data_IF_392498584568
#
_entry.id   IF_392498584568
#
_cell.length_a   1.000
_cell.length_b   1.000
_cell.length_c   1.000
_cell.angle_alpha   90.00
_cell.angle_beta   90.00
_cell.angle_gamma   90.00
#
_symmetry.space_group_name_H-M   'P 1'
#
loop_
_entity.id
_entity.type
_entity.pdbx_description
1 polymer ?
#
# COMPACT_ATOMS: atom_id res chain seq x y z
N UNK A 1 -9.57 -0.71 40.36
CA UNK A 1 -11.23 -1.06 40.03
C UNK A 1 -11.88 -1.97 39.29
N UNK A 2 -10.98 -2.33 37.53
CA UNK A 2 -11.88 -2.98 37.07
C UNK A 2 -11.59 -4.35 36.96
N UNK A 3 -10.15 -4.73 37.62
CA UNK A 3 -9.38 -5.96 37.58
C UNK A 3 -10.54 -7.09 38.41
N UNK A 4 -11.55 -6.80 39.26
CA UNK A 4 -12.07 -7.63 39.97
C UNK A 4 -13.05 -8.74 38.48
N UNK A 5 -13.62 -7.71 38.06
CA UNK A 5 -14.22 -8.41 36.44
C UNK A 5 -13.53 -9.78 35.72
N UNK A 6 -12.44 -9.59 35.48
CA UNK A 6 -11.74 -10.04 34.60
C UNK A 6 -10.73 -11.53 35.67
N UNK A 7 -11.10 -11.07 37.10
CA UNK A 7 -11.29 -12.40 38.01
C UNK A 7 -12.07 -13.40 38.37
N UNK A 8 -13.49 -12.92 37.56
CA UNK A 8 -14.85 -13.58 38.17
C UNK A 8 -14.24 -15.10 38.15
N UNK A 9 -14.96 -16.02 39.03
CA UNK A 9 -15.18 -17.64 38.36
C UNK A 9 -16.14 -17.82 37.02
N UNK A 10 -15.36 -18.38 36.10
CA UNK A 10 -16.07 -18.82 34.87
C UNK A 10 -15.45 -19.83 34.56
N UNK A 11 -16.76 -20.96 33.32
CA UNK A 11 -16.45 -21.96 33.76
C UNK A 11 -15.27 -22.37 32.89
N UNK A 12 -14.68 -23.65 32.71
CA UNK A 12 -13.96 -23.90 32.03
C UNK A 12 -13.69 -23.78 30.86
N UNK A 13 -12.48 -23.15 29.95
CA UNK A 13 -12.65 -23.06 28.68
C UNK A 13 -12.97 -21.27 28.19
N UNK A 14 -13.60 -20.82 29.21
CA UNK A 14 -14.24 -19.64 29.14
C UNK A 14 -13.08 -18.13 29.72
N UNK A 15 -12.90 -16.93 28.95
CA UNK A 15 -11.82 -16.46 29.00
C UNK A 15 -12.12 -14.68 29.24
N UNK A 16 -12.49 -14.41 30.09
CA UNK A 16 -12.65 -12.63 30.20
C UNK A 16 -11.34 -11.83 29.68
N UNK A 17 -11.30 -10.68 29.06
CA UNK A 17 -10.93 -10.21 28.26
C UNK A 17 -11.45 -8.23 28.06
N UNK A 18 -11.05 -7.53 29.17
CA UNK A 18 -10.98 -6.07 29.29
C UNK A 18 -10.32 -4.84 28.79
N UNK A 19 -10.23 -4.26 27.99
CA UNK A 19 -9.50 -3.04 27.03
C UNK A 19 -10.59 -1.51 27.91
N UNK A 20 -10.17 -0.82 28.54
CA UNK A 20 -10.89 0.23 28.91
C UNK A 20 -12.76 0.14 29.45
N UNK A 21 -13.63 0.27 28.44
CA UNK A 21 -14.86 0.11 28.70
C UNK A 21 -15.46 -1.09 27.50
N UNK A 22 -14.17 -1.62 26.95
CA UNK A 22 -14.98 -2.59 26.19
C UNK A 22 -14.23 -4.21 26.44
N UNK A 23 -15.78 -5.24 26.99
CA UNK A 23 -15.46 -6.36 28.01
C UNK A 23 -15.74 -7.09 26.26
N UNK A 24 -14.91 -8.39 26.54
CA UNK A 24 -14.68 -9.76 25.68
C UNK A 24 -14.88 -10.77 26.44
N UNK A 25 -16.18 -11.71 26.26
CA UNK A 25 -15.90 -13.10 26.50
C UNK A 25 -15.81 -13.92 25.68
N UNK A 26 -14.69 -14.67 25.85
CA UNK A 26 -14.22 -15.61 25.31
C UNK A 26 -14.55 -17.07 25.28
N UNK A 27 -15.36 -18.06 24.63
CA UNK A 27 -15.24 -19.19 25.40
C UNK A 27 -15.02 -20.13 24.21
N UNK A 28 -14.88 -21.88 24.71
CA UNK A 28 -14.40 -22.28 23.83
C UNK A 28 -14.57 -23.55 24.39
N UNK A 29 -15.56 -24.24 23.53
CA UNK A 29 -16.08 -25.39 23.84
C UNK A 29 -16.37 -26.42 22.60
N UNK A 30 -16.75 -27.72 22.69
CA UNK A 30 -16.78 -28.12 21.79
C UNK A 30 -17.88 -28.71 20.66
N UNK A 31 -19.29 -28.12 22.02
CA UNK A 31 -20.36 -28.16 21.60
C UNK A 31 -21.39 -27.14 21.55
N UNK A 32 -21.76 -26.72 20.21
CA UNK A 32 -22.64 -25.51 20.26
C UNK A 32 -23.54 -25.37 21.61
N UNK A 33 -23.91 -25.99 22.08
CA UNK A 33 -24.95 -26.25 23.21
C UNK A 33 -24.02 -25.82 24.66
N UNK A 34 -22.96 -25.92 24.64
CA UNK A 34 -21.91 -25.85 26.19
C UNK A 34 -21.68 -23.99 25.91
N UNK A 35 -21.15 -23.96 24.71
CA UNK A 35 -20.45 -22.64 24.13
C UNK A 35 -22.33 -21.63 24.62
N UNK A 36 -23.67 -22.01 24.27
CA UNK A 36 -24.76 -21.28 24.91
C UNK A 36 -24.36 -20.91 26.13
N UNK A 37 -24.72 -22.02 27.59
CA UNK A 37 -24.48 -22.70 28.85
C UNK A 37 -23.37 -21.78 29.13
N UNK A 38 -21.98 -22.19 28.35
CA UNK A 38 -20.76 -21.20 29.79
C UNK A 38 -20.79 -19.62 29.11
N UNK A 39 -21.53 -19.11 28.25
CA UNK A 39 -21.43 -17.70 27.25
C UNK A 39 -22.72 -17.21 28.29
N UNK A 40 -23.69 -17.69 28.71
CA UNK A 40 -24.76 -16.91 29.25
C UNK A 40 -24.17 -16.46 30.94
N UNK A 41 -23.98 -18.27 31.80
CA UNK A 41 -23.16 -17.96 32.87
C UNK A 41 -22.45 -17.06 33.53
N UNK A 42 -21.35 -17.07 32.01
CA UNK A 42 -20.15 -15.55 32.42
C UNK A 42 -20.69 -14.24 32.60
N UNK A 43 -21.63 -13.95 31.06
CA UNK A 43 -22.43 -13.24 31.10
C UNK A 43 -23.31 -12.49 32.70
N UNK A 44 -23.80 -13.76 32.98
CA UNK A 44 -24.95 -13.38 34.43
C UNK A 44 -23.72 -12.89 35.06
N UNK A 45 -23.00 -13.77 35.73
CA UNK A 45 -21.67 -13.45 36.61
C UNK A 45 -20.91 -11.80 36.29
N UNK A 46 -20.90 -11.92 35.10
CA UNK A 46 -20.40 -10.50 34.65
C UNK A 46 -21.24 -9.42 35.10
N UNK A 47 -22.38 -9.42 34.79
CA UNK A 47 -23.35 -8.52 35.07
C UNK A 47 -23.41 -8.56 36.53
N UNK A 48 -23.80 -9.48 37.58
CA UNK A 48 -23.97 -8.93 38.80
C UNK A 48 -22.75 -8.94 39.26
N UNK A 49 -21.69 -8.57 38.66
CA UNK A 49 -20.27 -7.95 39.43
C UNK A 49 -20.49 -6.54 39.07
N UNK A 50 -20.88 -6.24 37.62
CA UNK A 50 -20.87 -4.68 37.42
C UNK A 50 -22.10 -3.90 38.08
N UNK A 51 -23.05 -4.35 38.13
CA UNK A 51 -24.30 -3.57 39.52
C UNK A 51 -23.76 -3.55 40.72
N UNK A 52 -23.18 -4.65 41.48
CA UNK A 52 -22.28 -4.43 42.75
C UNK A 52 -21.18 -3.82 42.50
N UNK A 53 -20.50 -3.08 41.56
CA UNK A 53 -19.61 -1.76 41.09
C UNK A 53 -20.32 -0.54 41.01
N UNK A 54 -21.70 -0.29 40.99
CA UNK A 54 -22.11 0.75 40.52
C UNK A 54 -22.36 0.77 39.10
N UNK A 55 -22.16 -0.26 37.93
CA UNK A 55 -22.10 -0.21 36.49
C UNK A 55 -23.29 -0.69 36.05
N UNK A 56 -23.68 -0.41 34.97
CA UNK A 56 -24.73 -1.19 33.87
C UNK A 56 -24.68 -2.21 32.53
N UNK A 57 -24.58 -3.16 32.85
CA UNK A 57 -24.16 -3.64 31.28
C UNK A 57 -25.14 -3.10 30.48
N UNK A 58 -24.45 -2.19 28.67
CA UNK A 58 -25.56 -1.95 27.94
C UNK A 58 -25.62 -3.26 26.98
N UNK A 59 -26.66 -3.59 27.35
CA UNK A 59 -27.54 -5.09 26.71
C UNK A 59 -27.60 -4.76 25.12
N UNK A 60 -28.06 -3.70 24.67
CA UNK A 60 -28.00 -3.12 23.40
C UNK A 60 -26.89 -2.86 22.42
N UNK A 61 -25.77 -2.59 23.21
CA UNK A 61 -24.29 -2.74 22.55
C UNK A 61 -23.89 -4.10 22.85
N UNK A 62 -23.72 -5.09 23.70
CA UNK A 62 -23.44 -6.40 23.18
C UNK A 62 -23.40 -7.09 22.01
N UNK A 63 -23.21 -7.63 21.88
CA UNK A 63 -23.01 -8.56 20.32
C UNK A 63 -21.96 -9.88 20.56
N UNK A 64 -22.42 -10.73 19.94
CA UNK A 64 -21.51 -12.08 20.09
C UNK A 64 -21.39 -12.43 18.17
N UNK A 65 -20.41 -13.34 18.12
CA UNK A 65 -20.13 -14.42 17.27
C UNK A 65 -19.78 -14.97 17.40
N UNK A 66 -19.96 -16.43 16.04
CA UNK A 66 -19.54 -18.22 16.86
C UNK A 66 -18.62 -17.87 16.02
N UNK A 67 -17.42 -18.25 16.18
CA UNK A 67 -16.33 -19.01 15.23
C UNK A 67 -15.89 -20.16 15.05
N UNK A 68 -16.34 -20.59 13.95
CA UNK A 68 -16.26 -22.50 14.05
C UNK A 68 -15.40 -22.84 12.14
N UNK A 69 -15.29 -23.46 12.23
CA UNK A 69 -14.46 -24.20 11.42
C UNK A 69 -16.15 -25.19 10.53
N UNK A 70 -17.03 -25.34 11.07
CA UNK A 70 -17.62 -26.19 10.89
C UNK A 70 -18.70 -25.10 9.50
N UNK A 71 -19.27 -26.18 8.00
CA UNK A 71 -19.72 -25.62 7.14
C UNK A 71 -20.99 -25.24 7.38
N UNK A 72 -21.77 -25.75 8.15
CA UNK A 72 -23.29 -25.08 8.16
C UNK A 72 -23.50 -23.96 9.29
N UNK A 73 -24.28 -22.93 8.61
CA UNK A 73 -24.21 -21.76 9.55
C UNK A 73 -25.00 -21.99 10.84
N UNK A 74 -24.47 -22.29 12.14
CA UNK A 74 -25.15 -21.81 13.69
C UNK A 74 -24.75 -20.94 14.00
N UNK A 75 -25.57 -20.54 15.03
CA UNK A 75 -26.15 -19.43 15.67
C UNK A 75 -26.37 -20.17 16.76
N UNK A 76 -25.46 -19.37 18.09
CA UNK A 76 -25.48 -19.50 19.14
C UNK A 76 -26.62 -18.47 19.54
N UNK A 77 -27.38 -18.65 20.58
CA UNK A 77 -27.96 -17.67 21.51
C UNK A 77 -27.46 -17.53 23.01
N UNK A 78 -27.49 -16.46 23.64
CA UNK A 78 -27.15 -16.49 25.04
C UNK A 78 -27.93 -15.43 25.35
N UNK A 79 -28.60 -15.50 26.58
CA UNK A 79 -29.50 -15.11 27.33
C UNK A 79 -28.33 -13.61 28.33
N UNK A 80 -29.04 -12.38 28.17
CA UNK A 80 -28.02 -10.83 28.49
C UNK A 80 -29.38 -10.54 29.00
N UNK A 81 -29.65 -10.06 30.82
CA UNK A 81 -30.59 -9.42 31.38
C UNK A 81 -31.83 -10.01 30.60
N UNK A 82 -32.27 -11.19 30.65
CA UNK A 82 -33.81 -11.01 29.80
C UNK A 82 -34.17 -11.35 28.44
N UNK A 83 -33.05 -10.87 27.84
CA UNK A 83 -33.09 -10.61 26.02
C UNK A 83 -32.08 -11.80 25.51
N UNK A 84 -32.89 -12.42 24.72
CA UNK A 84 -31.86 -13.47 23.65
C UNK A 84 -31.01 -12.75 22.81
N UNK A 85 -29.53 -12.88 23.00
CA UNK A 85 -28.45 -11.95 22.07
C UNK A 85 -28.44 -13.15 20.99
N UNK A 86 -28.44 -13.04 19.71
CA UNK A 86 -28.21 -14.28 18.73
C UNK A 86 -26.91 -14.12 17.60
N UNK A 87 -26.10 -14.61 17.79
CA UNK A 87 -25.01 -14.05 17.21
C UNK A 87 -24.95 -13.74 16.00
N UNK A 88 -24.06 -13.02 15.37
CA UNK A 88 -24.03 -11.98 14.18
C UNK A 88 -22.78 -12.58 13.41
N UNK A 89 -23.44 -12.64 11.74
CA UNK A 89 -22.13 -12.96 11.10
C UNK A 89 -20.78 -12.14 11.13
N UNK A 90 -20.84 -10.55 11.90
CA UNK A 90 -19.24 -10.20 12.19
C UNK A 90 -20.16 -9.22 12.87
N UNK A 91 -18.70 -9.31 14.12
CA UNK A 91 -18.74 -8.71 15.38
C UNK A 91 -17.64 -6.92 15.28
N UNK A 92 -17.49 -5.55 15.68
CA UNK A 92 -16.28 -5.07 15.76
C UNK A 92 -16.04 -4.87 17.00
N UNK A 93 -14.71 -5.56 17.46
CA UNK A 93 -14.06 -5.37 18.76
C UNK A 93 -12.47 -4.99 18.41
N UNK A 94 -12.75 -3.83 19.09
CA UNK A 94 -11.13 -2.88 19.46
C UNK A 94 -10.91 -2.56 17.73
N UNK A 95 -11.85 -2.21 16.80
CA UNK A 95 -11.62 -1.70 15.54
C UNK A 95 -11.09 -2.48 14.73
N UNK A 96 -11.45 -4.07 14.92
CA UNK A 96 -11.22 -5.30 14.32
C UNK A 96 -12.30 -5.91 14.12
N UNK A 97 -12.49 -5.89 12.66
CA UNK A 97 -14.38 -6.87 12.51
C UNK A 97 -13.94 -8.22 12.42
N UNK A 98 -14.62 -9.08 13.10
CA UNK A 98 -14.09 -10.21 12.92
C UNK A 98 -15.42 -11.27 12.41
N UNK A 99 -15.32 -12.38 11.54
CA UNK A 99 -16.20 -12.95 11.03
C UNK A 99 -15.63 -14.84 11.75
N UNK A 100 -17.19 -15.33 11.38
CA UNK A 100 -17.45 -16.39 11.66
C UNK A 100 -15.82 -18.01 11.58
N UNK A 101 -15.36 -17.36 10.34
CA UNK A 101 -14.15 -17.98 9.97
C UNK A 101 -13.10 -17.48 9.51
N UNK A 102 -12.88 -16.21 10.79
CA UNK A 102 -11.72 -15.21 10.62
C UNK A 102 -10.94 -15.54 9.50
N UNK A 103 -12.10 -14.93 8.66
CA UNK A 103 -11.27 -14.52 6.92
C UNK A 103 -11.05 -13.16 6.84
N UNK A 104 -11.38 -12.23 7.51
CA UNK A 104 -11.24 -10.92 7.86
C UNK A 104 -11.34 -9.84 6.53
N UNK A 105 -12.45 -10.83 5.79
CA UNK A 105 -12.74 -10.29 4.37
C UNK A 105 -13.27 -8.54 4.37
N UNK A 106 -14.78 -8.83 5.98
CA UNK A 106 -15.16 -7.28 6.05
C UNK A 106 -14.55 -6.33 6.89
N UNK A 107 -13.00 -6.91 7.09
CA UNK A 107 -12.56 -6.07 7.91
C UNK A 107 -11.31 -5.74 7.15
N UNK A 108 -10.85 -6.03 6.02
CA UNK A 108 -9.96 -5.72 5.24
C UNK A 108 -10.93 -4.91 3.79
N UNK A 109 -12.02 -5.16 3.73
CA UNK A 109 -12.92 -4.18 2.89
C UNK A 109 -13.17 -2.79 3.97
N UNK A 110 -13.61 -2.93 5.24
CA UNK A 110 -13.57 -1.37 5.26
C UNK A 110 -12.09 -0.76 5.78
N UNK A 111 -11.19 -1.52 6.02
CA UNK A 111 -9.72 -1.04 6.14
C UNK A 111 -9.37 0.03 4.68
N UNK A 112 -9.81 -0.90 3.93
CA UNK A 112 -9.57 -0.34 1.93
C UNK A 112 -10.73 0.61 1.78
N UNK A 113 -11.80 0.90 2.39
CA UNK A 113 -12.84 1.82 2.20
C UNK A 113 -12.19 2.96 3.12
N UNK A 114 -11.72 2.97 4.17
CA UNK A 114 -11.32 4.20 4.95
C UNK A 114 -10.08 4.69 4.56
N UNK A 115 -9.36 3.74 4.31
CA UNK A 115 -7.74 4.01 3.56
C UNK A 115 -7.76 5.06 1.87
N UNK A 116 -8.75 4.74 1.30
CA UNK A 116 -9.37 4.71 -0.32
C UNK A 116 -10.11 6.79 0.34
N UNK A 117 -10.97 6.74 1.41
CA UNK A 117 -11.13 8.26 1.68
C UNK A 117 -9.77 8.72 2.19
N UNK A 118 -9.15 8.46 2.87
CA UNK A 118 -7.90 9.20 3.71
C UNK A 118 -7.51 9.43 2.43
N UNK A 119 -6.77 8.76 1.09
CA UNK A 119 -6.08 8.63 0.02
C UNK A 119 -6.56 9.87 -1.01
N UNK A 120 -8.00 9.75 -1.10
CA UNK A 120 -9.07 10.76 -1.54
C UNK A 120 -8.61 12.19 -0.97
N UNK A 121 -8.85 12.24 -0.13
CA UNK A 121 -8.76 13.31 0.58
C UNK A 121 -7.06 14.29 0.68
N UNK A 122 -6.30 13.50 0.58
CA UNK A 122 -4.60 13.75 0.53
C UNK A 122 -4.66 14.01 -0.98
N UNK A 123 -5.34 13.60 -1.96
CA UNK A 123 -4.82 13.68 -3.56
C UNK A 123 -5.12 15.35 -3.66
N UNK A 124 -6.04 16.00 -2.98
CA UNK A 124 -6.76 17.08 -3.13
C UNK A 124 -5.44 18.59 -2.84
N UNK A 125 -4.00 17.89 -2.26
CA UNK A 125 -2.82 18.74 -1.62
C UNK A 125 -1.53 18.20 -2.38
N UNK A 126 -1.77 17.20 -3.67
CA UNK A 126 -1.04 16.53 -4.04
C UNK A 126 -0.91 16.61 -5.38
N UNK A 127 -0.90 17.85 -6.44
CA UNK A 127 -1.12 17.34 -7.47
C UNK A 127 0.52 17.16 -8.16
N UNK A 128 0.46 16.49 -9.20
CA UNK A 128 1.13 16.00 -10.10
C UNK A 128 2.70 17.13 -10.11
N UNK A 129 2.27 18.33 -10.49
CA UNK A 129 3.01 19.66 -10.99
C UNK A 129 2.98 20.23 -9.83
N UNK A 130 3.84 21.57 -9.33
CA UNK A 130 3.74 22.42 -8.62
C UNK A 130 3.26 21.96 -7.08
N UNK A 131 3.01 20.57 -6.76
CA UNK A 131 2.56 20.72 -5.43
C UNK A 131 3.94 19.94 -4.59
N UNK A 132 3.65 19.32 -3.08
CA UNK A 132 4.58 18.86 -2.70
C UNK A 132 6.00 17.99 -3.22
N UNK A 133 7.37 18.34 -2.34
CA UNK A 133 8.06 17.05 -3.09
C UNK A 133 7.66 15.88 -2.15
N UNK A 134 8.73 14.63 -3.11
CA UNK A 134 8.29 13.27 -2.86
C UNK A 134 8.59 12.97 -1.29
N UNK A 135 9.64 13.37 -0.80
CA UNK A 135 9.22 13.22 0.59
C UNK A 135 8.25 13.65 1.08
N UNK A 136 7.94 14.81 1.30
CA UNK A 136 7.06 14.95 2.47
C UNK A 136 5.10 14.40 1.50
N UNK A 137 5.19 13.49 0.40
CA UNK A 137 4.58 12.80 0.30
C UNK A 137 4.10 11.76 0.95
N UNK A 138 5.76 10.88 0.99
CA UNK A 138 5.85 10.05 1.48
C UNK A 138 5.59 9.96 2.91
N UNK A 139 5.42 10.72 3.88
CA UNK A 139 5.22 11.48 5.19
C UNK A 139 3.80 11.23 5.10
N UNK A 140 2.56 11.93 4.14
CA UNK A 140 1.36 11.86 3.88
C UNK A 140 0.98 10.66 3.87
N UNK A 141 1.86 9.41 3.44
CA UNK A 141 1.46 8.02 2.53
C UNK A 141 1.44 7.39 4.00
N UNK A 142 2.17 7.83 5.03
CA UNK A 142 1.92 7.06 6.51
C UNK A 142 0.43 6.71 6.93
N UNK A 143 0.09 7.84 6.58
CA UNK A 143 -1.63 7.97 6.75
C UNK A 143 -2.46 6.86 6.12
N UNK A 144 -1.91 6.08 5.22
CA UNK A 144 -2.96 5.52 4.12
C UNK A 144 -2.25 3.52 4.86
N UNK A 145 -0.76 3.56 5.12
CA UNK A 145 -0.38 2.84 5.75
C UNK A 145 -0.69 2.52 6.51
N UNK A 146 -1.36 3.21 7.61
CA UNK A 146 -1.16 3.20 9.25
C UNK A 146 -2.86 2.61 9.04
N UNK A 147 -3.61 3.32 8.19
CA UNK A 147 -4.96 2.33 8.07
C UNK A 147 -5.13 1.36 7.91
N UNK A 148 -4.69 0.81 6.75
CA UNK A 148 -4.32 -0.38 6.18
C UNK A 148 -3.49 -1.24 7.05
N UNK A 149 -2.66 -0.91 7.68
CA UNK A 149 -1.99 -1.94 8.84
C UNK A 149 -2.57 -1.95 9.94
N UNK A 150 -3.68 -1.10 10.45
CA UNK A 150 -4.01 -1.66 11.54
C UNK A 150 -4.80 -2.56 12.06
N UNK A 151 -3.85 -3.33 13.44
CA UNK A 151 -4.22 -4.75 13.77
C UNK A 151 -3.59 -5.94 12.89
N UNK A 152 -2.65 -5.78 11.99
CA UNK A 152 -2.18 -6.53 10.54
C UNK A 152 -1.76 -7.76 11.25
N UNK A 153 -0.91 -8.04 12.84
CA UNK A 153 -0.68 -8.96 12.98
C UNK A 153 -2.05 -9.91 13.35
N UNK A 154 -2.84 -9.77 13.37
CA UNK A 154 -4.15 -10.71 13.92
C UNK A 154 -4.59 -10.95 12.39
N UNK A 155 -5.10 -10.01 11.19
CA UNK A 155 -5.48 -10.71 9.95
C UNK A 155 -4.37 -10.70 8.79
N UNK A 156 -2.89 -10.66 9.13
CA UNK A 156 -1.82 -10.69 7.99
C UNK A 156 -2.04 -11.98 7.03
N UNK A 157 -2.58 -13.07 8.32
CA UNK A 157 -2.82 -14.11 6.99
C UNK A 157 -3.45 -14.59 6.30
N UNK A 158 -4.74 -13.79 6.08
CA UNK A 158 -5.65 -13.29 5.45
C UNK A 158 -5.62 -13.02 4.24
N UNK A 159 -4.27 -12.67 4.09
CA UNK A 159 -3.79 -12.04 2.84
C UNK A 159 -2.95 -13.19 1.85
N UNK A 160 -3.19 -14.64 2.36
CA UNK A 160 -2.30 -15.64 1.89
C UNK A 160 -3.78 -15.79 0.67
N UNK A 161 -4.95 -15.33 1.05
CA UNK A 161 -5.99 -14.97 -0.19
C UNK A 161 -5.52 -14.23 -1.32
N UNK A 162 -5.33 -14.21 -2.96
CA UNK A 162 -5.18 -13.74 -3.92
C UNK A 162 -5.42 -12.02 -3.91
N UNK A 163 -7.10 -12.56 -3.56
CA UNK A 163 -7.98 -11.39 -3.95
C UNK A 163 -7.61 -10.43 -2.63
N UNK A 164 -7.86 -11.12 -1.74
CA UNK A 164 -7.48 -9.78 -0.84
C UNK A 164 -6.74 -9.66 -0.96
N UNK A 165 -5.09 -9.90 -0.86
CA UNK A 165 -4.34 -9.18 -1.16
C UNK A 165 -3.99 -8.17 -2.81
N UNK A 166 -4.27 -8.65 -3.14
CA UNK A 166 -4.99 -7.97 -4.99
C UNK A 166 -5.44 -6.46 -4.28
N UNK A 167 -6.83 -6.33 -3.35
CA UNK A 167 -8.04 -5.00 -3.29
C UNK A 167 -6.73 -4.07 -2.32
N UNK A 168 -6.24 -5.07 -0.88
CA UNK A 168 -5.45 -3.90 -0.51
C UNK A 168 -3.93 -3.32 -1.24
N UNK A 169 -3.37 -4.25 -1.93
CA UNK A 169 -2.64 -3.64 -2.96
C UNK A 169 -3.04 -2.46 -3.91
N UNK A 170 -3.91 -2.08 -4.29
CA UNK A 170 -4.58 -1.51 -5.25
C UNK A 170 -5.13 -0.26 -4.64
N UNK A 171 -5.34 -0.48 -3.50
CA UNK A 171 -5.61 0.59 -2.41
C UNK A 171 -4.45 1.92 -2.34
N UNK A 172 -3.10 1.01 -1.63
CA UNK A 172 -2.06 1.43 -1.38
C UNK A 172 -1.26 2.11 -2.84
N UNK A 173 -1.65 1.22 -3.75
CA UNK A 173 -1.34 1.73 -4.84
C UNK A 173 -1.68 3.08 -5.53
N UNK A 174 -2.76 3.40 -5.30
CA UNK A 174 -3.20 4.70 -5.47
C UNK A 174 -2.84 5.78 -4.80
N UNK A 175 -2.24 5.57 -3.20
CA UNK A 175 -1.27 6.41 -2.74
C UNK A 175 0.45 6.75 -3.41
N UNK A 176 1.25 5.43 -3.63
CA UNK A 176 2.05 5.19 -4.24
C UNK A 176 2.30 6.24 -6.01
N UNK A 177 0.77 5.77 -6.63
CA UNK A 177 0.97 7.02 -7.54
C UNK A 177 1.15 8.44 -7.22
N UNK A 178 0.40 8.65 -6.01
CA UNK A 178 0.71 10.38 -5.68
C UNK A 178 1.67 10.73 -5.28
N UNK A 179 2.42 9.81 -4.56
CA UNK A 179 3.90 9.57 -3.76
C UNK A 179 5.01 10.09 -4.84
N UNK A 180 4.66 9.53 -6.27
CA UNK A 180 6.07 10.01 -7.45
C UNK A 180 5.05 10.70 -8.59
N UNK A 181 4.46 11.01 -8.13
CA UNK A 181 3.28 11.89 -9.57
C UNK A 181 3.22 10.84 -10.71
N UNK A 182 3.34 9.75 -10.68
CA UNK A 182 2.72 8.73 -11.40
C UNK A 182 1.39 8.88 -12.44
N UNK A 183 1.42 8.19 -13.74
CA UNK A 183 0.53 8.04 -13.84
C UNK A 183 -0.70 6.91 -13.64
N UNK A 184 -1.86 7.35 -13.92
CA UNK A 184 -2.88 6.17 -13.25
C UNK A 184 -2.82 4.55 -13.82
N UNK A 185 -1.85 4.56 -14.82
CA UNK A 185 -1.53 3.57 -16.05
C UNK A 185 -0.29 2.82 -15.30
N UNK A 186 0.37 2.92 -14.12
CA UNK A 186 2.08 2.50 -14.11
C UNK A 186 1.59 0.95 -13.59
N UNK A 187 2.17 0.09 -13.75
CA UNK A 187 1.80 -0.80 -12.62
C UNK A 187 2.01 -0.96 -11.45
N UNK A 188 1.33 -1.51 -10.46
CA UNK A 188 1.65 -1.63 -9.40
C UNK A 188 3.19 -2.15 -8.99
N UNK A 189 4.02 -2.66 -9.37
CA UNK A 189 5.23 -3.25 -9.18
C UNK A 189 6.13 -2.18 -9.27
N UNK A 190 6.11 -1.47 -10.24
CA UNK A 190 6.90 -0.37 -10.52
C UNK A 190 6.26 1.34 -10.09
N UNK A 191 5.33 1.13 -9.84
CA UNK A 191 4.87 2.30 -8.91
C UNK A 191 5.53 2.57 -7.50
N UNK A 192 5.76 1.35 -6.94
CA UNK A 192 5.84 0.98 -5.15
C UNK A 192 7.84 1.50 -5.80
N UNK A 193 8.07 0.92 -6.99
CA UNK A 193 9.83 1.01 -6.40
C UNK A 193 10.08 2.21 -6.79
N UNK A 194 8.98 2.97 -7.72
CA UNK A 194 9.68 4.41 -7.60
C UNK A 194 9.77 5.24 -6.70
N UNK A 195 8.19 4.81 -5.86
CA UNK A 195 7.88 5.67 -4.63
C UNK A 195 8.87 5.20 -3.68
N UNK A 196 9.24 4.65 -3.96
CA UNK A 196 10.12 3.89 -2.55
C UNK A 196 9.56 3.26 -1.23
N UNK A 197 8.21 2.45 -2.14
CA UNK A 197 7.02 2.26 -0.76
C UNK A 197 6.98 0.67 -0.55
N UNK A 198 7.65 -0.04 0.30
CA UNK A 198 7.29 -1.36 0.04
C UNK A 198 6.07 -2.18 0.34
N UNK A 199 6.08 -3.08 -0.52
CA UNK A 199 4.21 -3.46 -0.66
C UNK A 199 3.70 -3.71 0.63
N UNK A 200 2.03 -3.56 0.76
CA UNK A 200 2.03 -3.38 2.32
C UNK A 200 1.30 -4.79 2.71
N UNK A 201 1.18 -5.68 1.64
CA UNK A 201 1.11 -7.52 2.30
C UNK A 201 2.43 -7.94 2.85
N UNK A 202 3.53 -7.43 2.33
CA UNK A 202 4.93 -7.50 2.92
C UNK A 202 5.00 -7.28 4.21
N UNK A 203 4.42 -5.81 4.39
CA UNK A 203 4.49 -5.24 5.99
C UNK A 203 3.61 -5.63 6.56
N UNK A 204 2.27 -6.10 6.55
CA UNK A 204 1.81 -6.72 7.07
C UNK A 204 2.51 -8.13 7.66
N UNK A 205 2.92 -9.13 6.85
CA UNK A 205 3.79 -9.94 7.41
C UNK A 205 4.89 -9.66 8.32
N UNK A 206 6.02 -8.22 8.09
CA UNK A 206 6.46 -8.03 8.42
C UNK A 206 6.07 -7.51 10.74
N UNK A 207 5.06 -6.83 10.10
CA UNK A 207 4.26 -6.18 11.64
C UNK A 207 3.95 -7.84 12.42
N UNK A 208 3.33 -8.49 11.75
CA UNK A 208 2.72 -10.12 12.49
C UNK A 208 3.86 -10.70 12.95
N UNK A 209 4.96 -10.80 12.02
CA UNK A 209 6.65 -11.53 12.66
C UNK A 209 6.99 -10.68 13.87
N UNK A 210 7.17 -9.41 13.94
CA UNK A 210 7.78 -8.78 15.10
C UNK A 210 6.73 -8.62 16.78
N UNK A 211 5.53 -8.63 16.11
CA UNK A 211 4.11 -8.72 17.15
C UNK A 211 4.70 -10.26 18.06
N UNK A 212 4.64 -11.32 16.83
CA UNK A 212 4.83 -12.65 17.81
C UNK A 212 5.74 -12.80 18.45
N UNK A 213 7.11 -12.02 18.13
CA UNK A 213 8.83 -12.42 18.72
C UNK A 213 8.27 -10.88 19.76
N UNK A 214 7.23 -10.51 20.38
CA UNK A 214 7.35 -8.80 21.16
C UNK A 214 7.92 -8.70 22.64
N UNK A 215 7.93 -9.80 23.26
CA UNK A 215 8.18 -10.60 24.40
C UNK A 215 10.05 -10.93 24.45
N UNK A 216 10.50 -11.66 23.50
CA UNK A 216 11.47 -11.74 22.93
C UNK A 216 12.81 -10.40 23.32
N UNK A 217 14.20 -11.03 23.79
CA UNK A 217 15.30 -9.98 23.95
C UNK A 217 15.18 -9.54 22.12
N UNK A 218 16.49 -8.49 22.23
CA UNK A 218 16.96 -8.43 21.09
C UNK A 218 15.73 -7.31 19.76
N UNK A 219 14.79 -6.58 20.08
CA UNK A 219 13.92 -5.96 19.66
C UNK A 219 14.45 -4.97 18.23
N UNK A 220 15.82 -4.48 18.80
CA UNK A 220 15.93 -3.98 17.75
C UNK A 220 16.73 -4.32 16.05
N UNK A 221 17.38 -5.64 16.73
CA UNK A 221 18.10 -6.83 15.84
C UNK A 221 17.44 -7.08 15.27
N UNK A 222 15.69 -7.86 15.76
CA UNK A 222 15.08 -8.55 15.47
C UNK A 222 13.76 -7.71 13.92
N UNK A 223 13.72 -6.56 14.57
CA UNK A 223 13.49 -5.58 13.70
C UNK A 223 14.66 -4.84 12.28
N UNK A 224 15.01 -5.00 12.47
CA UNK A 224 16.53 -4.89 11.39
C UNK A 224 16.43 -5.85 10.23
N UNK A 225 16.72 -7.68 11.14
CA UNK A 225 16.42 -8.59 10.53
C UNK A 225 15.33 -8.53 9.77
N UNK A 226 14.03 -8.71 10.52
CA UNK A 226 12.47 -8.83 9.55
C UNK A 226 12.45 -7.48 8.43
N UNK A 227 13.12 -6.42 8.56
CA UNK A 227 13.02 -5.52 7.82
C UNK A 227 14.14 -5.90 6.42
N UNK A 228 14.87 -6.64 6.60
CA UNK A 228 15.99 -7.25 5.80
C UNK A 228 14.87 -8.42 4.78
N UNK A 229 14.21 -9.71 5.68
CA UNK A 229 13.52 -10.37 4.93
C UNK A 229 12.78 -10.01 4.09
N UNK A 230 11.86 -8.26 4.42
CA UNK A 230 11.13 -7.91 3.91
C UNK A 230 11.85 -7.28 2.34
N UNK A 231 12.22 -7.06 2.63
CA UNK A 231 13.27 -5.80 1.70
C UNK A 231 13.83 -6.99 0.45
N UNK A 232 14.20 -8.43 0.86
CA UNK A 232 14.60 -9.26 0.24
C UNK A 232 13.70 -10.23 -0.53
N UNK A 233 12.24 -10.39 0.23
CA UNK A 233 11.30 -11.01 -0.56
C UNK A 233 10.73 -9.96 -1.35
N UNK A 234 10.80 -8.44 -1.14
CA UNK A 234 10.00 -7.36 -2.08
C UNK A 234 11.40 -7.52 -3.43
N UNK A 235 12.53 -7.28 -3.34
CA UNK A 235 13.73 -7.76 -4.33
C UNK A 235 13.20 -8.81 -5.20
N UNK A 236 13.16 -9.91 -4.96
CA UNK A 236 13.09 -11.47 -5.55
C UNK A 236 11.49 -10.96 -6.56
N UNK A 237 10.12 -10.74 -5.86
CA UNK A 237 9.33 -10.44 -6.74
C UNK A 237 9.69 -9.39 -7.62
N UNK A 238 10.12 -8.66 -7.44
CA UNK A 238 10.30 -7.22 -8.35
C UNK A 238 11.35 -7.44 -9.46
N UNK A 239 12.07 -8.48 -9.20
CA UNK A 239 13.23 -9.44 -10.50
C UNK A 239 12.40 -10.81 -11.34
N UNK A 240 11.60 -11.16 -10.47
CA UNK A 240 10.38 -11.83 -10.98
C UNK A 240 9.28 -11.30 -12.11
N UNK A 241 8.99 -10.15 -11.60
CA UNK A 241 7.95 -9.43 -12.44
C UNK A 241 8.15 -9.00 -13.67
N UNK A 242 7.16 -9.10 -14.36
CA UNK A 242 6.98 -9.21 -16.22
C UNK A 242 6.48 -8.10 -16.35
N UNK A 243 5.75 -7.22 -15.48
CA UNK A 243 5.65 -5.85 -14.92
C UNK A 243 6.67 -4.81 -14.85
N UNK A 244 6.48 -3.60 -15.69
CA UNK A 244 7.56 -2.70 -14.84
C UNK A 244 9.01 -3.00 -15.14
N UNK A 245 9.32 -3.85 -16.43
CA UNK A 245 10.46 -4.11 -16.83
C UNK A 245 11.64 -2.82 -17.30
N UNK A 246 11.01 -2.01 -18.06
CA UNK A 246 11.82 -0.15 -18.08
C UNK A 246 12.54 0.10 -16.64
N UNK A 247 11.45 0.36 -16.03
CA UNK A 247 11.48 0.53 -14.42
C UNK A 247 12.82 -0.37 -13.53
N UNK A 248 12.45 -1.34 -13.85
CA UNK A 248 13.52 -2.62 -13.46
C UNK A 248 14.80 -2.22 -14.01
N UNK A 249 15.07 -2.41 -15.38
CA UNK A 249 16.22 -2.11 -15.90
C UNK A 249 17.08 -0.92 -15.54
N UNK A 250 16.18 -0.19 -15.36
CA UNK A 250 17.20 1.42 -14.40
C UNK A 250 16.99 1.44 -12.68
N UNK A 251 16.14 0.27 -12.03
CA UNK A 251 15.96 0.42 -10.63
C UNK A 251 15.96 -0.83 -10.34
N UNK A 252 17.27 -1.99 -10.51
CA UNK A 252 17.15 -3.20 -10.28
C UNK A 252 17.41 -3.33 -8.83
N UNK A 253 17.83 -2.64 -8.14
CA UNK A 253 18.26 -3.05 -6.76
C UNK A 253 17.45 -1.91 -5.83
N UNK A 254 16.42 -2.88 -5.29
CA UNK A 254 15.77 -2.07 -4.12
C UNK A 254 15.99 -0.95 -3.49
N UNK A 255 16.89 -1.95 -2.70
CA UNK A 255 17.65 -1.80 -0.97
C UNK A 255 18.30 -0.19 -1.68
N UNK A 256 19.30 -0.08 -2.74
CA UNK A 256 20.08 0.89 -2.90
C UNK A 256 19.37 2.47 -3.50
N UNK A 257 18.19 1.68 -4.06
CA UNK A 257 17.12 3.07 -3.76
C UNK A 257 16.49 3.49 -3.30
N UNK A 258 16.05 2.43 -1.94
CA UNK A 258 15.31 3.59 -0.78
C UNK A 258 16.58 4.01 -0.15
N UNK A 259 17.93 3.58 -0.01
CA UNK A 259 19.12 4.33 1.16
C UNK A 259 19.78 5.53 0.23
N UNK A 260 19.23 5.90 -1.04
CA UNK A 260 19.34 6.99 -1.47
C UNK A 260 19.86 8.25 -0.36
N UNK A 261 20.94 9.04 -0.32
CA UNK A 261 20.63 10.31 0.27
C UNK A 261 20.59 11.62 -0.22
N UNK A 262 19.94 11.29 -1.77
CA UNK A 262 20.01 13.01 -2.49
C UNK A 262 18.43 12.24 -3.22
N UNK A 263 18.21 13.18 -3.91
CA UNK A 263 17.46 12.94 -4.98
C UNK A 263 15.79 12.48 -4.43
N UNK A 264 15.05 13.51 -5.03
CA UNK A 264 13.21 13.64 -5.01
C UNK A 264 12.65 13.34 -6.61
N UNK A 265 12.18 12.23 -6.05
CA UNK A 265 11.06 11.87 -7.45
C UNK A 265 10.30 12.83 -7.57
N UNK A 266 10.21 13.35 -8.89
CA UNK A 266 9.39 14.44 -9.44
C UNK A 266 8.56 14.47 -10.88
N UNK A 267 6.80 14.77 -11.50
CA UNK A 267 6.60 14.60 -11.85
C UNK A 267 7.34 14.07 -13.77
N UNK A 268 8.58 15.07 -13.99
CA UNK A 268 9.14 14.34 -15.07
C UNK A 268 10.27 13.69 -15.03
N UNK A 269 10.85 13.15 -13.54
CA UNK A 269 11.47 11.75 -13.19
C UNK A 269 10.67 10.54 -13.43
N UNK A 270 9.42 10.63 -12.55
CA UNK A 270 8.73 9.67 -13.01
C UNK A 270 7.95 8.74 -14.12
N UNK A 271 8.04 10.21 -14.87
CA UNK A 271 7.34 9.91 -16.39
C UNK A 271 8.85 9.00 -17.06
N UNK A 272 10.04 9.28 -16.87
CA UNK A 272 11.39 8.76 -17.58
C UNK A 272 11.20 7.04 -17.25
N UNK A 273 11.01 7.15 -15.66
CA UNK A 273 11.79 5.91 -15.10
C UNK A 273 10.40 5.54 -15.36
N UNK A 274 8.97 5.60 -15.31
CA UNK A 274 7.67 4.60 -15.44
C UNK A 274 7.91 4.08 -16.96
N UNK A 275 8.20 4.92 -18.09
CA UNK A 275 7.85 5.16 -19.77
C UNK A 275 6.41 5.40 -19.89
N UNK A 276 5.88 5.93 -18.88
CA UNK A 276 4.19 6.26 -18.83
C UNK A 276 4.70 8.05 -19.05
N UNK A 277 4.39 8.44 -20.06
CA UNK A 277 4.57 10.22 -19.94
C UNK A 277 3.70 10.36 -21.12
N UNK A 278 2.95 11.90 -21.12
CA UNK A 278 2.21 12.55 -21.54
C UNK A 278 3.19 13.16 -22.87
N UNK A 279 4.65 13.08 -22.89
CA UNK A 279 5.49 13.26 -24.07
C UNK A 279 5.95 12.31 -24.79
N UNK A 280 5.67 11.32 -24.66
CA UNK A 280 6.00 10.07 -25.44
C UNK A 280 5.12 9.36 -26.53
N UNK A 281 5.92 9.72 -27.76
CA UNK A 281 4.11 9.34 -28.72
C UNK A 281 4.26 7.39 -29.14
N UNK A 282 5.06 6.98 -28.48
CA UNK A 282 4.65 5.13 -28.30
C UNK A 282 3.52 5.24 -27.29
N UNK A 283 3.75 5.84 -26.00
CA UNK A 283 2.73 5.95 -24.87
C UNK A 283 1.46 6.61 -25.24
N UNK A 284 1.42 7.63 -25.96
CA UNK A 284 0.26 8.32 -25.98
C UNK A 284 -0.39 7.68 -27.69
N UNK A 285 0.26 7.05 -28.54
CA UNK A 285 0.06 5.95 -29.81
C UNK A 285 -0.80 5.05 -28.78
N UNK A 286 -0.82 4.13 -27.86
CA UNK A 286 -1.37 3.21 -26.91
C UNK A 286 -2.53 3.52 -26.36
N UNK A 287 -2.87 4.69 -26.25
CA UNK A 287 -3.76 5.44 -26.04
C UNK A 287 -4.93 6.08 -26.54
N UNK A 288 -4.45 6.41 -27.67
CA UNK A 288 -5.09 6.65 -29.22
C UNK A 288 -5.03 8.62 -28.75
N UNK A 289 -4.05 8.44 -28.51
CA UNK A 289 -3.53 10.63 -28.40
C UNK A 289 -2.68 11.06 -29.07
N UNK A 290 -2.20 10.04 -30.29
CA UNK A 290 -1.46 10.51 -31.39
C UNK A 290 -1.20 8.92 -32.48
N UNK A 291 -1.11 9.80 -33.63
CA UNK A 291 -1.38 8.78 -34.71
C UNK A 291 -0.78 7.98 -35.05
N UNK A 292 0.87 8.35 -34.91
CA UNK A 292 2.12 7.15 -34.58
C UNK A 292 3.07 6.82 -33.46
N UNK A 293 3.27 6.18 -33.23
CA UNK A 293 3.89 5.75 -32.37
C UNK A 293 5.72 5.87 -32.12
N UNK A 294 6.30 6.37 -33.43
CA UNK A 294 7.38 6.65 -34.08
C UNK A 294 8.08 7.79 -33.51
N UNK A 295 9.38 8.49 -33.25
CA UNK A 295 10.07 9.22 -33.50
C UNK A 295 10.11 10.00 -34.75
N UNK A 296 9.46 11.25 -35.08
CA UNK A 296 9.70 12.13 -36.16
C UNK A 296 10.42 12.59 -36.52
N UNK A 297 11.67 12.18 -36.01
CA UNK A 297 13.29 12.20 -36.60
C UNK A 297 14.06 10.89 -37.29
N UNK A 298 13.04 9.88 -36.73
CA UNK A 298 14.33 8.32 -36.28
C UNK A 298 13.18 7.25 -37.15
N UNK A 299 13.85 7.44 -38.49
CA UNK A 299 12.89 6.55 -39.34
C UNK A 299 12.35 4.80 -38.68
N UNK A 300 10.99 4.39 -38.49
CA UNK A 300 10.30 3.28 -37.70
C UNK A 300 10.79 3.29 -36.17
N UNK A 301 11.60 4.28 -35.35
CA UNK A 301 11.88 4.12 -34.12
C UNK A 301 10.63 4.43 -33.44
N UNK A 302 10.18 3.79 -32.35
CA UNK A 302 9.27 4.20 -31.44
C UNK A 302 10.07 5.52 -30.38
N UNK A 303 9.22 6.26 -30.01
CA UNK A 303 9.51 7.13 -29.36
C UNK A 303 8.97 7.32 -27.72
N UNK A 304 9.96 6.31 -27.27
CA UNK A 304 10.23 6.53 -25.76
C UNK A 304 11.16 6.91 -25.03
N UNK A 305 11.10 6.60 -23.86
CA UNK A 305 12.24 7.10 -22.84
C UNK A 305 13.68 7.38 -23.29
N UNK A 306 13.86 5.49 -23.39
CA UNK A 306 15.27 5.29 -23.99
C UNK A 306 15.63 5.37 -25.40
N UNK A 307 14.50 5.61 -26.23
CA UNK A 307 15.17 6.09 -27.52
C UNK A 307 15.42 7.65 -27.31
N UNK A 308 14.30 8.41 -26.64
CA UNK A 308 14.92 10.16 -26.05
C UNK A 308 15.86 10.78 -25.49
N UNK A 309 16.25 9.62 -24.67
CA UNK A 309 17.22 10.00 -23.47
C UNK A 309 18.88 9.30 -24.19
N UNK A 310 18.82 7.98 -24.78
CA UNK A 310 20.31 7.89 -24.89
C UNK A 310 20.55 7.55 -26.53
N UNK A 311 19.26 7.74 -27.19
CA UNK A 311 19.31 7.82 -28.83
C UNK A 311 19.20 8.73 -29.39
N UNK A 312 18.30 9.21 -29.26
CA UNK A 312 17.58 10.49 -30.08
C UNK A 312 18.37 11.53 -31.07
N UNK A 313 18.75 11.27 -32.38
CA UNK A 313 19.91 12.68 -32.69
C UNK A 313 19.30 13.92 -32.09
N UNK A 314 18.16 14.24 -32.38
CA UNK A 314 17.89 15.63 -31.38
C UNK A 314 18.37 16.10 -30.19
N UNK A 315 18.14 15.64 -29.81
CA UNK A 315 19.14 15.33 -27.86
C UNK A 315 20.11 15.47 -28.04
N UNK A 316 21.32 15.30 -29.07
CA UNK A 316 22.70 15.33 -28.87
C UNK A 316 23.10 15.96 -28.40
N UNK A 317 22.60 17.40 -28.18
CA UNK A 317 23.44 18.60 -27.37
C UNK A 317 23.54 18.02 -25.91
N UNK A 318 22.37 17.66 -25.85
CA UNK A 318 21.40 17.47 -23.59
C UNK A 318 22.56 16.05 -23.59
N UNK A 319 22.86 15.17 -24.29
CA UNK A 319 23.69 14.13 -24.05
C UNK A 319 25.19 14.55 -24.19
N UNK A 320 25.43 15.36 -25.11
CA UNK A 320 26.66 16.12 -24.77
C UNK A 320 27.36 16.53 -23.38
N UNK A 321 26.27 17.39 -23.31
CA UNK A 321 26.37 18.24 -21.51
C UNK A 321 26.37 17.16 -20.72
N UNK A 322 25.38 16.45 -20.43
CA UNK A 322 25.40 15.50 -19.79
C UNK A 322 26.38 14.73 -19.38
N UNK A 323 26.77 13.63 -20.49
CA UNK A 323 28.37 12.89 -20.55
C UNK A 323 29.38 13.77 -19.51
N UNK A 324 29.83 14.89 -20.31
CA UNK A 324 30.45 15.82 -19.76
C UNK A 324 30.57 15.54 -17.56
N UNK A 325 29.33 15.56 -16.99
CA UNK A 325 29.00 15.45 -15.68
C UNK A 325 29.43 14.12 -15.57
N UNK A 326 28.45 13.23 -16.05
CA UNK A 326 28.55 11.76 -15.80
C UNK A 326 29.93 10.71 -15.92
N UNK A 327 30.56 11.07 -16.92
CA UNK A 327 32.32 11.01 -17.08
C UNK A 327 32.38 9.60 -18.11
N UNK A 328 31.63 8.93 -18.03
CA UNK A 328 31.18 7.49 -18.40
C UNK A 328 30.04 7.65 -20.00
N UNK A 329 29.25 8.49 -20.10
CA UNK A 329 28.41 8.25 -20.46
C UNK A 329 27.46 7.44 -20.16
N UNK A 330 26.18 8.02 -19.76
CA UNK A 330 25.47 7.14 -18.93
C UNK A 330 24.59 6.17 -20.22
N UNK A 331 24.21 4.92 -19.45
CA UNK A 331 23.22 4.06 -20.56
C UNK A 331 21.89 3.56 -19.76
N UNK A 332 21.08 2.80 -20.23
CA UNK A 332 20.14 2.83 -19.34
C UNK A 332 20.47 1.43 -18.14
N UNK A 333 21.33 0.96 -17.90
CA UNK A 333 21.84 0.30 -17.11
C UNK A 333 22.64 0.87 -16.07
N UNK A 334 23.50 2.18 -16.19
CA UNK A 334 24.44 3.03 -15.54
C UNK A 334 23.39 4.15 -14.94
N UNK A 335 22.71 4.60 -15.60
CA UNK A 335 22.43 6.44 -15.23
C UNK A 335 21.45 6.17 -13.90
N UNK A 336 20.63 5.77 -13.10
CA UNK A 336 20.26 5.57 -11.81
C UNK A 336 21.61 5.78 -11.16
N UNK A 337 22.18 4.45 -11.53
CA UNK A 337 23.86 4.07 -10.03
C UNK A 337 24.23 5.73 -10.28
N UNK A 338 24.70 6.33 -11.17
CA UNK A 338 25.27 7.21 -11.57
C UNK A 338 24.62 8.64 -10.85
N UNK A 339 23.33 8.59 -11.01
CA UNK A 339 22.29 9.86 -10.25
C UNK A 339 22.59 9.46 -8.63
N UNK A 340 22.78 8.28 -8.03
CA UNK A 340 22.79 8.31 -6.92
C UNK A 340 24.16 8.42 -6.10
N UNK A 341 25.70 8.60 -6.83
CA UNK A 341 26.92 8.62 -6.15
C UNK A 341 26.92 10.00 -5.86
N UNK A 342 26.39 11.21 -6.57
CA UNK A 342 26.48 12.60 -6.02
C UNK A 342 25.09 13.17 -6.15
N UNK A 343 24.94 14.32 -5.35
CA UNK A 343 23.41 15.33 -5.64
C UNK A 343 24.07 16.29 -7.06
N UNK A 344 24.90 16.31 -7.45
CA UNK A 344 25.50 16.75 -8.67
C UNK A 344 24.70 16.39 -9.73
N UNK A 345 25.25 15.14 -9.95
CA UNK A 345 24.99 13.94 -10.85
C UNK A 345 23.27 14.13 -11.17
N UNK A 346 22.74 13.73 -9.63
CA UNK A 346 21.38 13.52 -10.01
C UNK A 346 20.56 14.79 -10.76
N UNK A 347 21.22 16.49 -9.95
CA UNK A 347 20.56 17.37 -10.98
C UNK A 347 21.05 17.47 -12.50
N UNK A 348 22.38 17.33 -12.43
CA UNK A 348 22.27 16.80 -14.10
C UNK A 348 21.54 16.07 -14.67
N UNK A 349 21.10 15.25 -14.25
CA UNK A 349 20.16 13.90 -15.40
C UNK A 349 18.57 14.41 -14.52
N UNK A 350 18.43 15.26 -13.71
CA UNK A 350 17.02 15.64 -13.50
C UNK A 350 16.78 16.54 -14.82
N UNK A 351 18.02 17.34 -15.04
CA UNK A 351 17.96 18.81 -15.95
C UNK A 351 17.70 18.43 -16.96
N UNK A 352 18.46 17.28 -17.52
CA UNK A 352 18.25 16.93 -19.26
C UNK A 352 17.45 16.17 -19.10
N UNK A 353 16.51 15.38 -18.68
CA UNK A 353 15.18 14.69 -18.44
C UNK A 353 14.45 15.76 -18.73
N UNK A 354 14.21 16.82 -17.72
CA UNK A 354 13.26 17.67 -17.83
C UNK A 354 12.83 18.97 -19.35
N UNK A 355 14.22 18.94 -19.56
CA UNK A 355 15.12 19.82 -20.81
C UNK A 355 14.30 18.96 -22.28
N UNK A 356 14.52 17.76 -22.34
CA UNK A 356 14.35 16.60 -23.24
C UNK A 356 12.54 16.62 -23.33
N UNK A 357 12.21 16.29 -22.19
CA UNK A 357 10.36 16.07 -22.02
C UNK A 357 9.64 17.73 -22.81
N UNK A 358 10.28 18.49 -21.83
CA UNK A 358 9.81 19.82 -22.42
C UNK A 358 9.54 20.39 -23.91
N UNK A 359 10.69 19.94 -24.40
CA UNK A 359 11.26 20.06 -26.11
C UNK A 359 9.85 18.85 -26.67
N UNK A 360 10.03 17.94 -26.09
CA UNK A 360 8.88 17.23 -26.74
C UNK A 360 7.52 17.48 -26.23
N UNK A 361 6.73 18.07 -25.52
CA UNK A 361 5.81 18.82 -25.05
C UNK A 361 5.35 19.86 -25.93
N UNK A 362 6.70 20.85 -26.45
CA UNK A 362 7.16 22.01 -27.02
C UNK A 362 6.21 21.58 -28.61
N UNK A 363 6.84 20.30 -29.23
CA UNK A 363 6.79 19.82 -30.47
C UNK A 363 5.14 19.29 -30.50
N UNK A 364 5.05 18.59 -29.72
CA UNK A 364 3.65 18.14 -30.02
C UNK A 364 2.63 18.75 -29.57
N UNK A 365 2.44 20.44 -29.08
CA UNK A 365 1.78 21.52 -29.20
C UNK A 365 1.70 21.47 -30.20
N UNK A 366 2.76 22.16 -30.97
CA UNK A 366 3.17 22.41 -32.79
C UNK A 366 2.46 21.79 -33.59
N UNK A 367 2.79 20.55 -33.61
CA UNK A 367 1.87 19.51 -34.38
C UNK A 367 0.19 19.67 -34.31
N UNK A 368 -0.22 19.20 -32.88
CA UNK A 368 -1.59 19.11 -32.64
C UNK A 368 -2.51 20.89 -33.20
N UNK A 369 -1.49 21.64 -33.06
CA UNK A 369 -2.12 23.02 -33.77
C UNK A 369 -2.44 22.74 -35.16
N UNK A 370 -1.11 22.25 -35.73
CA UNK A 370 -0.68 22.20 -37.36
C UNK A 370 -2.24 21.33 -37.67
N UNK A 371 -2.56 19.87 -37.31
CA UNK A 371 -3.64 19.27 -37.21
C UNK A 371 -4.84 19.63 -37.55
N UNK A 372 -5.11 20.55 -36.41
CA UNK A 372 -6.44 21.25 -35.81
C UNK A 372 -6.87 22.03 -37.29
N UNK A 373 -5.79 22.93 -37.80
CA UNK A 373 -5.80 23.78 -38.83
C UNK A 373 -5.76 23.12 -40.13
N UNK A 374 -5.27 21.95 -40.57
CA UNK A 374 -5.70 21.33 -41.92
C UNK A 374 -6.89 20.66 -41.91
N UNK A 375 -7.76 20.64 -40.58
CA UNK A 375 -9.05 19.70 -40.74
C UNK A 375 -10.44 20.61 -41.02
N UNK A 376 -9.24 22.46 -40.28
CA UNK A 376 -10.46 23.51 -40.56
C UNK A 376 -10.59 24.26 -41.57
N UNK A 377 -9.43 24.13 -42.66
CA UNK A 377 -9.61 24.51 -44.16
C UNK A 377 -9.89 23.22 -44.90
#
# INVERSE_FOLDING_TARGET
MYNGVLALPVPEGTTIVGFADDLAVVVAAKHPEDVEVYATETVRAVKSWLEKAGLTLADAKTEAVLITKRRKNYTVKVEVGGHTLVSKPAIKYLGVIIDPKLSFREHLEYACQKAASATTALAKMLPNIGGPKHCRRLVLAGVVRSILLYSSPVWAEALANSQRRKQVNSVYRRMALRVCSAFRTTSDEAVLAVAGMIPVDILAKEMSVLYNARHMEGHAQRRNAARSESLDLWQRRWDESAKGRWTHRLIPNIRVWLERKHGDTNYHITQFLTGHGGCYRQYLHRFGLDDFPNCPRCDGIPEDPEHVMFHCPRFAMERRSLNQVLGRGGTPESLVNEMLESEEKWLAVSSAIIQMQEELLKEQRRRKAANRRSMSA
#
